data_IF_487818529287
#
_entry.id   IF_487818529287
#
_cell.length_a   1.000
_cell.length_b   1.000
_cell.length_c   1.000
_cell.angle_alpha   90.00
_cell.angle_beta   90.00
_cell.angle_gamma   90.00
#
_symmetry.space_group_name_H-M   'P 1'
#
loop_
_entity.id
_entity.type
_entity.pdbx_description
1 polymer ?
#
# COMPACT_ATOMS: atom_id res chain seq x y z
N UNK A 1 -50.63 2.64 15.27
CA UNK A 1 -49.96 3.32 14.88
C UNK A 1 -48.56 2.74 15.10
N UNK A 2 -48.19 1.76 14.31
CA UNK A 2 -47.30 1.18 14.23
C UNK A 2 -45.89 1.88 14.30
N UNK A 3 -45.23 1.76 15.52
CA UNK A 3 -43.82 2.58 15.55
C UNK A 3 -42.87 1.74 16.04
N UNK A 4 -42.09 1.21 14.67
CA UNK A 4 -41.14 0.82 14.47
C UNK A 4 -39.66 1.28 15.62
N UNK A 5 -39.66 0.50 16.35
CA UNK A 5 -38.22 0.84 17.17
C UNK A 5 -37.15 -0.75 16.78
N UNK A 6 -36.51 -0.32 15.60
CA UNK A 6 -35.54 -1.23 14.92
C UNK A 6 -34.59 -1.73 16.57
N UNK A 7 -33.89 -2.79 16.33
CA UNK A 7 -33.30 -3.55 17.41
C UNK A 7 -31.51 -2.92 17.56
N UNK A 8 -32.03 -2.33 18.43
CA UNK A 8 -30.62 -1.42 19.22
C UNK A 8 -29.86 -2.80 19.61
N UNK A 9 -29.13 -3.26 19.04
CA UNK A 9 -27.79 -4.29 19.34
C UNK A 9 -27.34 -4.06 20.69
N UNK A 10 -27.63 -4.93 21.61
CA UNK A 10 -26.88 -4.75 22.80
C UNK A 10 -25.46 -4.80 22.92
N UNK A 11 -24.93 -3.79 23.02
CA UNK A 11 -23.52 -3.14 23.01
C UNK A 11 -22.87 -3.91 24.76
N UNK A 12 -23.12 -5.11 25.06
CA UNK A 12 -22.87 -6.12 26.05
C UNK A 12 -21.22 -6.38 25.39
N UNK A 13 -20.23 -6.04 25.64
CA UNK A 13 -19.06 -6.30 25.61
C UNK A 13 -18.98 -7.67 25.79
N UNK A 14 -18.61 -8.49 24.90
CA UNK A 14 -18.29 -10.28 24.66
C UNK A 14 -16.75 -9.95 25.28
N UNK A 15 -16.25 -10.72 26.58
CA UNK A 15 -15.40 -10.51 27.25
C UNK A 15 -14.31 -10.88 26.38
N UNK A 16 -14.00 -11.71 25.13
CA UNK A 16 -13.49 -12.45 24.54
C UNK A 16 -13.15 -11.69 23.00
N UNK A 17 -11.76 -11.62 22.00
CA UNK A 17 -11.72 -10.46 21.44
C UNK A 17 -12.12 -11.59 19.92
N UNK A 18 -12.32 -10.88 19.45
CA UNK A 18 -13.33 -11.39 18.45
C UNK A 18 -12.91 -12.86 17.86
N UNK A 19 -11.70 -13.18 17.33
CA UNK A 19 -11.54 -14.33 16.65
C UNK A 19 -11.60 -15.88 17.67
N UNK A 20 -11.88 -15.20 18.89
CA UNK A 20 -11.71 -16.13 20.20
C UNK A 20 -13.28 -16.53 20.75
N UNK A 21 -14.30 -15.52 20.07
CA UNK A 21 -15.49 -15.50 19.93
C UNK A 21 -16.56 -16.80 18.94
N UNK A 22 -15.53 -16.36 17.60
CA UNK A 22 -15.90 -17.27 16.56
C UNK A 22 -15.34 -18.63 16.52
N UNK A 23 -14.61 -18.82 16.64
CA UNK A 23 -13.81 -20.47 17.13
C UNK A 23 -14.57 -21.06 18.40
N UNK A 24 -15.37 -20.32 19.64
CA UNK A 24 -15.29 -20.96 20.71
C UNK A 24 -16.18 -21.19 20.11
N UNK A 25 -16.38 -23.49 20.83
CA UNK A 25 -16.49 -24.68 20.53
C UNK A 25 -17.13 -24.62 19.00
N UNK A 26 -16.45 -24.24 18.36
CA UNK A 26 -16.92 -24.60 16.32
C UNK A 26 -18.26 -24.22 16.56
N UNK A 27 -19.20 -23.37 16.98
CA UNK A 27 -20.45 -22.96 16.59
C UNK A 27 -20.66 -22.27 15.51
N UNK A 28 -19.56 -20.94 15.44
CA UNK A 28 -19.50 -20.22 14.10
C UNK A 28 -18.88 -21.13 13.22
N UNK A 29 -17.46 -21.41 13.43
CA UNK A 29 -16.13 -21.75 12.71
C UNK A 29 -15.64 -22.76 13.48
N UNK A 30 -14.89 -23.61 12.91
CA UNK A 30 -14.35 -24.25 13.91
C UNK A 30 -12.81 -24.18 13.79
N UNK A 31 -12.33 -23.23 13.07
CA UNK A 31 -10.67 -22.31 12.85
C UNK A 31 -11.00 -21.11 12.03
N UNK A 32 -10.44 -20.31 12.21
CA UNK A 32 -9.66 -19.20 11.30
C UNK A 32 -8.86 -19.50 10.01
N UNK A 33 -8.53 -19.72 8.85
CA UNK A 33 -7.43 -20.38 8.27
C UNK A 33 -6.20 -19.08 8.30
N UNK A 34 -5.26 -18.96 8.49
CA UNK A 34 -4.08 -18.37 8.85
C UNK A 34 -2.95 -19.20 7.53
N UNK A 35 -3.10 -17.77 6.79
CA UNK A 35 -1.60 -18.39 5.63
C UNK A 35 -0.49 -17.06 5.79
N UNK A 36 0.79 -17.65 5.92
CA UNK A 36 2.11 -16.64 6.25
C UNK A 36 3.40 -17.38 5.86
N UNK A 37 4.22 -16.90 6.05
CA UNK A 37 5.41 -17.58 5.74
C UNK A 37 5.92 -18.40 7.00
N UNK A 38 6.96 -19.16 6.71
CA UNK A 38 7.32 -19.79 7.80
C UNK A 38 8.24 -18.95 8.80
N UNK A 39 8.88 -17.85 8.09
CA UNK A 39 9.63 -16.95 9.22
C UNK A 39 8.09 -16.00 10.33
N UNK A 40 7.25 -15.49 9.25
CA UNK A 40 6.32 -15.19 10.35
C UNK A 40 5.79 -15.91 10.90
N UNK A 41 5.53 -17.45 10.86
CA UNK A 41 4.57 -17.98 11.44
C UNK A 41 5.82 -18.87 12.67
N UNK A 42 6.69 -18.68 12.84
CA UNK A 42 7.76 -18.60 13.59
C UNK A 42 8.59 -17.93 14.96
N UNK A 43 8.00 -16.44 14.17
CA UNK A 43 7.76 -15.48 15.09
C UNK A 43 6.68 -15.58 16.19
N UNK A 44 5.61 -15.88 15.43
CA UNK A 44 4.27 -15.70 15.97
C UNK A 44 4.32 -16.96 16.87
N UNK A 45 4.91 -18.32 16.43
CA UNK A 45 4.95 -19.02 17.41
C UNK A 45 5.37 -18.89 18.89
N UNK A 46 6.79 -18.37 18.78
CA UNK A 46 7.92 -17.88 20.04
C UNK A 46 6.97 -16.94 20.78
N UNK A 47 6.68 -15.51 19.93
CA UNK A 47 6.14 -14.43 20.49
C UNK A 47 4.84 -14.78 21.22
N UNK A 48 3.85 -15.98 21.18
CA UNK A 48 2.54 -15.96 21.22
C UNK A 48 2.30 -17.67 20.94
N UNK A 49 3.08 -18.27 21.85
CA UNK A 49 3.07 -19.95 21.69
C UNK A 49 1.22 -20.26 21.77
N UNK A 50 0.36 -20.05 22.70
CA UNK A 50 -0.70 -20.40 23.52
C UNK A 50 -1.33 -20.76 21.82
N UNK A 51 -1.42 -19.52 21.01
CA UNK A 51 -1.78 -19.64 19.44
C UNK A 51 -1.84 -20.57 18.32
N UNK A 52 -0.31 -21.42 18.86
CA UNK A 52 -0.08 -22.59 17.35
C UNK A 52 -0.14 -24.07 18.76
N UNK A 53 0.02 -23.87 20.00
CA UNK A 53 0.00 -25.23 21.06
C UNK A 53 -1.10 -24.68 21.99
N UNK A 54 -2.24 -24.99 21.84
CA UNK A 54 -3.52 -24.79 23.21
C UNK A 54 -2.86 -24.89 24.76
N UNK A 55 -1.80 -26.22 24.62
CA UNK A 55 -1.49 -27.02 26.12
C UNK A 55 -0.65 -25.54 26.74
N UNK A 56 -0.16 -24.59 26.00
CA UNK A 56 0.39 -23.47 26.54
C UNK A 56 -0.40 -22.28 27.17
N UNK A 57 -1.36 -22.15 26.98
CA UNK A 57 -2.37 -21.45 27.61
C UNK A 57 -2.51 -21.90 29.07
N UNK A 58 -3.12 -20.61 29.77
CA UNK A 58 -2.97 -20.64 31.41
C UNK A 58 -4.10 -21.10 31.77
N UNK A 59 -5.09 -21.41 31.35
CA UNK A 59 -6.38 -22.45 31.31
C UNK A 59 -7.30 -21.40 31.98
N UNK A 60 -7.01 -20.06 31.71
CA UNK A 60 -7.95 -19.13 32.08
C UNK A 60 -8.85 -18.39 30.91
N UNK A 61 -9.20 -18.90 30.18
CA UNK A 61 -9.82 -18.41 28.94
C UNK A 61 -10.07 -18.89 27.86
N UNK A 62 -11.48 -18.45 26.48
CA UNK A 62 -10.88 -19.27 25.30
C UNK A 62 -9.53 -18.60 24.28
N UNK A 63 -9.18 -19.36 23.92
CA UNK A 63 -8.01 -20.04 22.88
C UNK A 63 -8.87 -19.95 21.50
N UNK A 64 -8.19 -18.91 20.37
CA UNK A 64 -8.85 -19.28 19.40
C UNK A 64 -8.09 -20.91 18.34
N UNK A 65 -8.99 -20.75 17.63
CA UNK A 65 -8.54 -21.93 16.76
C UNK A 65 -8.29 -21.28 15.69
N UNK A 66 -6.67 -21.73 14.76
CA UNK A 66 -6.36 -21.22 13.77
C UNK A 66 -5.76 -22.58 13.22
N UNK A 67 -6.06 -22.53 11.62
CA UNK A 67 -5.63 -23.45 10.95
C UNK A 67 -4.54 -22.77 9.87
N UNK A 68 -2.93 -23.32 10.30
CA UNK A 68 -2.34 -22.69 9.85
C UNK A 68 -1.77 -23.40 8.21
N UNK A 69 -1.58 -22.24 7.50
CA UNK A 69 -1.45 -22.79 5.88
C UNK A 69 0.20 -21.77 5.81
N UNK A 70 1.38 -22.69 5.92
CA UNK A 70 2.48 -21.84 5.95
C UNK A 70 3.36 -22.02 4.37
N UNK A 71 3.12 -20.96 3.93
CA UNK A 71 3.44 -20.50 2.48
C UNK A 71 4.95 -20.39 2.20
N UNK A 72 5.37 -20.50 0.93
CA UNK A 72 7.07 -20.33 0.37
C UNK A 72 6.34 -18.58 0.26
N UNK A 73 7.59 -17.88 0.60
CA UNK A 73 7.80 -16.64 -0.40
C UNK A 73 8.12 -16.00 -1.49
N UNK A 74 7.98 -17.33 -2.52
CA UNK A 74 8.69 -17.04 -3.38
C UNK A 74 7.72 -18.04 -4.74
N UNK A 75 6.70 -18.84 -3.83
CA UNK A 75 5.83 -18.96 -5.01
C UNK A 75 4.36 -18.17 -4.57
N UNK A 76 3.24 -18.65 -6.07
CA UNK A 76 2.07 -18.37 -5.57
C UNK A 76 1.43 -18.94 -4.95
N UNK A 77 0.13 -18.35 -4.18
CA UNK A 77 -0.51 -19.22 -3.18
C UNK A 77 -1.85 -18.80 -3.71
N UNK A 78 -2.34 -19.80 -3.86
CA UNK A 78 -3.52 -20.16 -4.08
C UNK A 78 -5.00 -20.31 -3.12
N UNK A 79 -5.50 -19.35 -2.89
CA UNK A 79 -6.32 -19.31 -1.74
C UNK A 79 -7.85 -18.55 -2.05
N UNK A 80 -8.61 -19.35 -1.83
CA UNK A 80 -10.55 -19.09 -2.38
C UNK A 80 -10.39 -19.00 -3.97
N UNK A 81 -9.75 -19.51 -4.88
CA UNK A 81 -9.55 -19.30 -6.07
C UNK A 81 -8.90 -17.93 -6.76
N UNK A 82 -8.21 -17.03 -5.59
CA UNK A 82 -7.21 -15.81 -5.81
C UNK A 82 -5.91 -16.37 -5.89
N UNK A 83 -5.32 -16.12 -6.78
CA UNK A 83 -4.31 -16.10 -6.82
C UNK A 83 -3.04 -14.99 -6.19
N UNK A 84 -2.48 -14.77 -5.51
CA UNK A 84 -1.87 -14.05 -4.65
C UNK A 84 -0.23 -14.60 -4.68
N UNK A 85 0.28 -13.71 -5.40
CA UNK A 85 1.44 -14.07 -6.02
C UNK A 85 2.56 -13.31 -4.47
N UNK A 86 3.53 -13.11 -3.57
CA UNK A 86 4.09 -12.89 -3.01
C UNK A 86 5.42 -11.90 -3.68
N UNK A 87 5.71 -10.87 -3.04
CA UNK A 87 6.59 -9.85 -3.59
C UNK A 87 7.40 -9.28 -2.33
N UNK A 88 8.69 -9.89 -2.53
CA UNK A 88 9.46 -9.54 -1.49
C UNK A 88 10.24 -8.31 -1.22
N UNK A 89 9.80 -7.35 -0.52
CA UNK A 89 10.18 -6.18 -0.14
C UNK A 89 11.64 -5.72 0.86
N UNK A 90 11.96 -5.41 1.24
CA UNK A 90 13.13 -4.74 1.99
C UNK A 90 12.36 -3.58 2.88
N UNK A 91 12.32 -3.93 4.60
CA UNK A 91 12.00 -2.79 5.73
C UNK A 91 13.34 -3.00 6.74
N UNK A 92 13.63 -1.70 6.68
CA UNK A 92 14.63 -0.86 7.49
C UNK A 92 16.14 -0.75 6.40
N UNK A 93 17.46 -0.87 7.03
CA UNK A 93 18.51 0.02 6.60
C UNK A 93 18.97 -1.54 5.51
N UNK A 94 19.24 -0.93 4.74
CA UNK A 94 19.93 -1.84 3.34
C UNK A 94 21.20 -2.57 3.57
N UNK A 95 21.63 -2.74 4.65
CA UNK A 95 22.88 -3.53 5.19
C UNK A 95 22.11 -4.88 6.25
N UNK A 96 21.33 -4.90 6.56
CA UNK A 96 20.37 -5.31 7.01
C UNK A 96 18.70 -5.41 7.65
N UNK A 97 18.35 -5.64 6.33
CA UNK A 97 16.61 -5.62 6.20
C UNK A 97 15.79 -6.60 6.69
N UNK A 98 14.82 -6.01 7.34
CA UNK A 98 14.02 -7.51 7.35
C UNK A 98 13.27 -7.50 5.99
N UNK A 99 12.98 -8.52 5.70
CA UNK A 99 12.39 -9.05 4.29
C UNK A 99 11.06 -9.09 4.85
N UNK A 100 10.15 -8.11 4.32
CA UNK A 100 8.29 -8.20 4.35
C UNK A 100 7.93 -8.53 3.05
N UNK A 101 6.64 -8.99 3.06
CA UNK A 101 6.14 -9.42 1.75
C UNK A 101 4.90 -8.26 1.27
N UNK A 102 4.80 -7.51 0.35
CA UNK A 102 3.97 -7.28 -0.79
C UNK A 102 3.34 -8.45 -1.35
N UNK A 103 1.91 -7.98 -1.40
CA UNK A 103 1.12 -9.28 -2.52
C UNK A 103 0.76 -8.83 -3.01
N UNK A 104 0.90 -9.12 -4.40
CA UNK A 104 -0.05 -9.06 -6.09
C UNK A 104 -1.23 -10.25 -5.83
N UNK A 105 -2.23 -9.72 -6.27
CA UNK A 105 -3.79 -9.74 -6.24
C UNK A 105 -4.00 -10.06 -7.98
N UNK A 106 -4.86 -11.83 -7.89
CA UNK A 106 -4.74 -11.64 -9.11
C UNK A 106 -4.28 -10.70 -10.59
N UNK A 107 -2.99 -10.68 -10.22
CA UNK A 107 -2.15 -9.60 -11.07
C UNK A 107 -3.02 -8.21 -11.56
N UNK A 108 -3.90 -8.10 -10.39
CA UNK A 108 -4.80 -6.54 -10.67
C UNK A 108 -4.20 -5.60 -9.82
N UNK A 109 -4.21 -6.17 -8.54
CA UNK A 109 -4.07 -5.37 -7.57
C UNK A 109 -2.31 -5.59 -6.62
N UNK A 110 -2.02 -4.94 -6.29
CA UNK A 110 -0.70 -5.02 -5.26
C UNK A 110 -0.84 -4.05 -4.08
N UNK A 111 -0.53 -4.90 -3.41
CA UNK A 111 -0.19 -4.24 -1.64
C UNK A 111 1.28 -4.59 -0.92
N UNK A 112 1.61 -3.49 -1.10
CA UNK A 112 2.89 -3.39 -0.33
C UNK A 112 2.92 -2.35 0.85
N UNK A 113 2.81 -2.72 1.95
CA UNK A 113 2.69 -2.13 3.38
C UNK A 113 4.40 -2.37 3.79
N UNK A 114 4.50 -1.42 5.04
CA UNK A 114 6.03 -1.48 5.63
C UNK A 114 7.08 -1.80 4.89
N UNK A 115 7.76 -1.03 3.97
CA UNK A 115 8.62 -0.91 3.20
C UNK A 115 9.51 0.09 2.94
N UNK A 116 10.90 -0.16 2.60
CA UNK A 116 11.88 0.79 2.61
C UNK A 116 12.76 1.05 1.24
N UNK A 117 12.42 0.03 0.50
CA UNK A 117 12.89 -0.57 -1.09
C UNK A 117 12.69 -2.02 -1.22
N UNK A 118 12.58 -1.72 -2.70
CA UNK A 118 12.47 -2.48 -3.52
C UNK A 118 13.34 -3.69 -4.39
N UNK A 119 13.69 -4.50 -4.26
CA UNK A 119 15.30 -4.92 -4.79
C UNK A 119 15.46 -5.21 -6.13
N UNK A 120 15.91 -5.20 -6.87
CA UNK A 120 15.91 -5.34 -8.02
C UNK A 120 15.59 -6.71 -9.01
N UNK A 121 16.13 -7.69 -7.92
CA UNK A 121 15.83 -8.77 -8.40
C UNK A 121 13.53 -9.48 -7.91
N UNK A 122 13.44 -8.14 -7.10
CA UNK A 122 11.93 -8.37 -7.02
C UNK A 122 11.23 -7.14 -8.05
N UNK A 123 11.70 -6.52 -8.56
CA UNK A 123 11.52 -5.83 -10.12
C UNK A 123 11.29 -6.43 -11.17
N UNK A 124 12.58 -7.70 -11.39
CA UNK A 124 12.19 -8.84 -12.69
C UNK A 124 11.34 -9.92 -12.32
N UNK A 125 10.97 -10.09 -11.04
CA UNK A 125 9.89 -10.67 -10.54
C UNK A 125 8.37 -10.30 -11.34
N UNK A 126 8.28 -8.65 -10.54
CA UNK A 126 6.90 -8.29 -10.91
C UNK A 126 7.27 -8.05 -12.52
N UNK A 127 8.13 -7.61 -13.32
CA UNK A 127 8.18 -7.73 -14.72
C UNK A 127 7.95 -8.79 -15.38
N UNK A 128 7.38 -10.02 -14.50
CA UNK A 128 6.79 -11.70 -15.40
C UNK A 128 5.14 -11.57 -14.76
N UNK A 129 4.77 -10.72 -13.71
CA UNK A 129 3.57 -11.32 -13.74
C UNK A 129 2.94 -9.80 -14.17
N UNK A 130 3.20 -8.63 -14.37
CA UNK A 130 2.71 -7.40 -15.10
C UNK A 130 3.69 -6.60 -15.98
N UNK A 131 2.43 -5.50 -16.56
CA UNK A 131 3.09 -5.37 -17.75
C UNK A 131 3.73 -3.71 -17.06
N UNK A 132 4.91 -3.04 -17.30
CA UNK A 132 5.75 -2.16 -16.66
C UNK A 132 5.70 -0.94 -17.84
N UNK A 133 5.71 0.29 -17.76
CA UNK A 133 5.94 1.21 -18.50
C UNK A 133 7.34 1.12 -18.17
N UNK A 134 8.13 2.12 -19.54
CA UNK A 134 9.62 2.17 -19.66
C UNK A 134 9.88 3.62 -18.67
N UNK A 135 11.09 4.52 -18.56
CA UNK A 135 11.32 5.66 -18.11
C UNK A 135 10.74 6.68 -18.72
N UNK A 136 10.11 6.86 -19.71
CA UNK A 136 9.07 7.51 -20.15
C UNK A 136 7.48 7.92 -20.01
N UNK A 137 7.07 6.91 -18.83
CA UNK A 137 5.75 6.33 -18.77
C UNK A 137 5.08 5.84 -19.69
N UNK A 138 5.63 5.57 -21.37
CA UNK A 138 5.03 4.41 -22.26
C UNK A 138 4.90 3.22 -21.91
N UNK A 139 4.02 2.46 -22.46
CA UNK A 139 4.03 0.95 -22.25
C UNK A 139 4.68 0.49 -24.09
N UNK A 140 5.53 -0.67 -23.73
CA UNK A 140 5.56 -0.69 -24.75
C UNK A 140 4.98 -1.86 -25.68
N UNK A 141 4.94 -1.97 -26.85
CA UNK A 141 4.00 -2.65 -27.35
C UNK A 141 4.01 -4.30 -27.38
N UNK A 142 5.22 -4.68 -27.09
CA UNK A 142 5.82 -6.10 -26.94
C UNK A 142 4.77 -6.49 -25.47
N UNK A 143 5.10 -6.22 -24.36
CA UNK A 143 3.99 -6.13 -23.41
C UNK A 143 2.93 -6.23 -23.35
N UNK A 144 2.06 -6.16 -24.18
CA UNK A 144 0.29 -6.16 -24.45
C UNK A 144 -0.09 -7.65 -24.00
N UNK A 145 0.60 -8.62 -23.61
CA UNK A 145 -0.20 -10.52 -23.45
C UNK A 145 -0.08 -10.03 -22.01
N UNK A 146 1.21 -8.99 -20.91
CA UNK A 146 0.92 -8.73 -19.60
C UNK A 146 -0.10 -7.93 -18.73
N UNK A 147 -1.21 -8.03 -18.13
CA UNK A 147 -2.04 -6.90 -17.88
C UNK A 147 -1.39 -5.65 -17.48
N UNK A 148 -2.19 -4.75 -17.09
CA UNK A 148 -1.31 -3.65 -16.35
C UNK A 148 -2.11 -3.69 -15.12
N UNK A 149 -1.21 -3.13 -13.87
CA UNK A 149 -1.45 -2.92 -12.36
C UNK A 149 -3.00 -1.93 -12.67
N UNK A 150 -4.08 -2.55 -12.04
CA UNK A 150 -5.15 -1.41 -12.28
C UNK A 150 -4.83 -0.40 -10.58
N UNK A 151 -4.58 -1.52 -9.01
CA UNK A 151 -4.07 -0.40 -8.54
C UNK A 151 -3.34 -1.06 -7.33
N UNK A 152 -2.57 0.09 -6.84
CA UNK A 152 -1.19 -0.53 -5.70
C UNK A 152 -2.00 0.15 -4.69
N UNK A 153 -1.87 -0.49 -3.38
CA UNK A 153 -2.13 0.12 -1.85
C UNK A 153 -0.60 0.29 -1.39
N UNK A 154 0.02 0.97 -1.11
CA UNK A 154 1.70 1.09 -0.69
C UNK A 154 1.86 2.60 0.50
N UNK A 155 3.28 1.45 1.12
CA UNK A 155 3.39 2.04 2.36
C UNK A 155 3.63 3.56 1.99
N UNK A 156 3.32 4.53 3.35
CA UNK A 156 3.34 6.49 3.11
C UNK A 156 3.59 6.49 4.54
N UNK A 157 4.71 6.51 4.96
CA UNK A 157 4.57 7.40 6.58
C UNK A 157 5.23 8.63 6.83
N UNK A 158 5.08 9.18 5.40
CA UNK A 158 5.33 10.97 5.59
C UNK A 158 5.66 11.37 4.41
N UNK A 159 6.32 12.50 4.37
CA UNK A 159 6.57 13.36 3.04
C UNK A 159 8.34 13.07 2.50
N UNK A 160 8.67 12.67 4.00
CA UNK A 160 10.51 12.25 3.46
C UNK A 160 10.72 10.63 4.00
N UNK A 161 11.61 9.96 3.08
CA UNK A 161 11.80 8.82 3.06
C UNK A 161 12.46 8.45 4.88
N UNK A 162 11.52 7.44 5.44
CA UNK A 162 11.85 7.14 6.85
C UNK A 162 13.10 5.85 6.54
N UNK A 163 13.52 5.32 7.98
CA UNK A 163 14.95 4.63 7.82
C UNK A 163 14.47 3.04 7.91
N UNK A 164 13.13 3.21 7.59
CA UNK A 164 12.38 1.56 7.63
C UNK A 164 10.92 1.90 6.39
N UNK A 165 10.60 2.62 5.57
CA UNK A 165 9.71 3.22 5.14
C UNK A 165 9.71 3.89 4.32
N UNK A 166 8.74 3.93 3.20
CA UNK A 166 8.62 5.30 2.10
C UNK A 166 8.11 6.52 2.81
N UNK A 167 8.90 7.38 2.16
CA UNK A 167 8.24 8.88 2.33
C UNK A 167 7.43 8.85 0.73
N UNK A 168 6.59 9.77 0.79
CA UNK A 168 5.37 10.07 -0.07
C UNK A 168 6.16 9.75 -1.46
N UNK A 169 7.28 11.18 -1.30
CA UNK A 169 7.78 10.78 -2.93
C UNK A 169 8.50 9.38 -3.66
N UNK A 170 8.47 8.26 -2.68
CA UNK A 170 9.04 7.32 -2.67
C UNK A 170 7.71 6.21 -3.51
N UNK A 171 6.95 6.64 -2.73
CA UNK A 171 5.37 5.86 -3.11
C UNK A 171 5.41 6.11 -4.41
N UNK A 172 4.93 7.61 -4.91
CA UNK A 172 4.76 8.33 -6.15
C UNK A 172 5.43 7.69 -7.24
N UNK A 173 7.05 7.33 -6.90
CA UNK A 173 7.73 6.71 -7.85
C UNK A 173 7.61 5.75 -8.18
N UNK A 174 7.72 4.68 -6.93
CA UNK A 174 6.80 3.01 -7.57
C UNK A 174 5.75 2.93 -8.09
N UNK A 175 4.49 3.62 -7.80
CA UNK A 175 3.48 3.96 -8.13
C UNK A 175 3.83 4.22 -9.93
N UNK A 176 4.69 5.00 -10.24
CA UNK A 176 5.20 5.24 -11.82
C UNK A 176 5.45 4.48 -12.27
N UNK A 177 6.84 3.72 -11.40
CA UNK A 177 7.29 2.36 -12.42
C UNK A 177 6.54 1.74 -12.28
N UNK A 178 5.71 1.45 -11.61
CA UNK A 178 4.59 0.05 -11.85
C UNK A 178 3.58 0.69 -12.93
N UNK A 179 3.60 1.68 -13.20
CA UNK A 179 2.55 2.03 -14.48
C UNK A 179 0.62 2.03 -13.74
N UNK A 180 0.62 1.92 -12.09
CA UNK A 180 -0.54 1.41 -11.70
C UNK A 180 -1.56 3.08 -12.25
N UNK A 181 -3.03 2.08 -12.51
CA UNK A 181 -3.79 2.98 -12.65
C UNK A 181 -4.38 3.94 -11.25
N UNK A 182 -4.57 3.16 -10.70
CA UNK A 182 -5.33 3.72 -8.95
C UNK A 182 -3.62 4.06 -8.28
N UNK A 183 -3.36 4.30 -7.42
CA UNK A 183 -2.77 4.62 -6.03
C UNK A 183 -3.87 5.03 -4.78
N UNK A 184 -3.26 3.96 -3.67
CA UNK A 184 -3.85 3.92 -2.34
C UNK A 184 -2.69 4.22 -1.36
N UNK A 185 -2.56 5.43 -0.68
CA UNK A 185 -1.10 5.33 0.23
C UNK A 185 -1.72 5.07 1.78
N UNK A 186 -1.03 3.86 2.21
CA UNK A 186 -1.29 3.80 3.48
C UNK A 186 -0.43 3.78 4.59
N UNK A 187 -0.19 3.74 6.34
CA UNK A 187 0.62 3.94 6.98
C UNK A 187 0.70 4.86 7.25
N UNK A 188 -0.39 5.93 6.97
CA UNK A 188 0.09 7.54 7.01
C UNK A 188 -0.33 7.86 8.43
N UNK A 189 0.72 8.72 9.18
CA UNK A 189 1.21 9.14 10.19
C UNK A 189 0.34 9.71 10.85
N UNK A 190 -0.32 9.65 12.47
CA UNK A 190 -1.67 10.80 12.76
C UNK A 190 -0.92 12.53 12.70
N UNK A 191 0.19 12.85 12.19
CA UNK A 191 0.87 14.35 12.42
C UNK A 191 0.12 15.56 11.34
N UNK A 192 -0.98 14.55 10.60
CA UNK A 192 -1.68 15.26 9.39
C UNK A 192 -2.95 14.47 9.29
N UNK A 193 -4.07 15.16 9.08
CA UNK A 193 -5.29 14.67 9.38
C UNK A 193 -5.53 14.23 7.82
N UNK A 194 -6.46 13.02 7.39
CA UNK A 194 -6.89 12.44 6.98
C UNK A 194 -7.13 13.66 5.24
N UNK A 195 -8.20 14.93 6.02
CA UNK A 195 -8.29 16.11 5.30
C UNK A 195 -7.05 16.65 3.81
N UNK A 196 -5.92 16.91 4.52
CA UNK A 196 -4.64 17.10 4.52
C UNK A 196 -3.96 16.47 3.15
N UNK A 197 -4.14 15.16 3.95
CA UNK A 197 -3.97 13.81 2.69
C UNK A 197 -4.51 14.37 0.93
N UNK A 198 -5.82 14.08 1.34
CA UNK A 198 -6.34 14.03 0.53
C UNK A 198 -6.38 15.46 -0.03
N UNK A 199 -6.56 16.69 0.51
CA UNK A 199 -6.25 17.67 -0.39
C UNK A 199 -5.13 17.59 -1.30
N UNK A 200 -3.78 17.44 -0.83
CA UNK A 200 -2.58 17.05 -1.53
C UNK A 200 -2.91 15.96 -2.86
N UNK A 201 -4.03 14.83 -2.41
CA UNK A 201 -3.75 14.27 -3.90
C UNK A 201 -4.77 14.87 -4.85
N UNK A 202 -5.28 15.62 -4.50
CA UNK A 202 -6.42 16.10 -5.57
C UNK A 202 -5.89 17.41 -5.93
N UNK A 203 -5.34 18.15 -5.45
CA UNK A 203 -4.09 19.07 -5.91
C UNK A 203 -3.12 18.13 -7.02
N UNK A 204 -2.66 17.47 -7.31
CA UNK A 204 -1.99 16.38 -7.35
C UNK A 204 -2.07 15.85 -8.61
N UNK A 205 -3.34 15.35 -8.07
CA UNK A 205 -4.01 14.91 -9.66
C UNK A 205 -4.52 15.72 -10.63
N UNK A 206 -4.61 17.08 -10.31
CA UNK A 206 -5.02 18.29 -11.16
C UNK A 206 -3.78 18.82 -11.40
N UNK A 207 -2.85 17.91 -11.50
CA UNK A 207 -1.36 18.55 -11.60
C UNK A 207 -1.02 19.84 -11.47
N UNK A 208 -1.09 20.35 -10.32
CA UNK A 208 -0.45 21.40 -9.36
C UNK A 208 0.78 21.43 -8.85
N UNK A 209 1.76 22.61 -8.72
CA UNK A 209 2.84 22.75 -8.45
C UNK A 209 3.09 23.06 -7.64
N UNK A 210 4.04 22.73 -6.50
CA UNK A 210 4.55 23.77 -5.44
C UNK A 210 5.20 25.02 -5.95
N UNK A 211 5.38 25.52 -7.27
CA UNK A 211 5.62 26.99 -7.80
C UNK A 211 4.71 27.21 -8.66
N UNK A 212 4.26 28.21 -9.00
CA UNK A 212 3.89 28.44 -10.47
C UNK A 212 4.65 29.02 -11.20
N UNK A 213 5.65 29.31 -10.60
CA UNK A 213 6.59 30.52 -11.31
C UNK A 213 7.98 29.79 -12.19
N UNK A 214 7.84 28.20 -11.96
CA UNK A 214 8.85 27.60 -12.59
C UNK A 214 8.11 27.28 -13.98
N UNK A 215 7.28 27.99 -14.15
CA UNK A 215 6.74 28.15 -15.66
C UNK A 215 7.46 28.89 -16.10
N UNK A 216 7.94 30.00 -15.60
CA UNK A 216 8.65 31.31 -16.74
C UNK A 216 10.27 31.35 -16.65
N UNK A 217 10.85 30.33 -16.28
CA UNK A 217 12.39 29.91 -16.21
C UNK A 217 12.84 28.80 -16.72
N UNK A 218 11.89 27.82 -17.16
CA UNK A 218 12.55 26.31 -17.56
C UNK A 218 12.82 26.31 -19.23
N UNK A 219 14.20 26.24 -19.16
CA UNK A 219 14.68 25.76 -20.53
C UNK A 219 13.74 24.11 -20.94
N UNK A 220 13.16 24.29 -22.17
CA UNK A 220 12.46 23.56 -23.15
C UNK A 220 13.91 22.88 -23.63
N UNK A 221 14.07 21.80 -23.37
CA UNK A 221 15.24 20.62 -23.38
C UNK A 221 16.00 19.79 -23.18
N UNK A 222 15.23 19.12 -22.19
CA UNK A 222 15.78 17.46 -21.60
C UNK A 222 14.44 16.82 -21.02
N UNK A 223 13.83 15.71 -21.62
CA UNK A 223 12.73 14.59 -21.35
C UNK A 223 13.04 14.58 -19.77
N UNK A 224 12.41 14.86 -18.99
CA UNK A 224 12.58 14.56 -17.57
C UNK A 224 12.15 13.52 -17.73
N UNK A 225 12.83 11.99 -16.85
CA UNK A 225 11.96 10.48 -16.77
C UNK A 225 10.75 10.13 -16.01
N UNK A 226 9.75 9.65 -16.08
CA UNK A 226 8.69 9.64 -15.49
C UNK A 226 8.75 9.07 -13.99
N UNK A 227 10.09 8.08 -14.05
CA UNK A 227 10.45 7.50 -12.67
C UNK A 227 12.02 7.85 -13.07
N UNK A 228 12.84 7.21 -12.30
CA UNK A 228 14.03 6.25 -12.05
C UNK A 228 14.51 5.38 -11.37
N UNK A 229 15.43 4.59 -12.01
CA UNK A 229 15.64 3.60 -10.76
C UNK A 229 16.54 3.97 -9.62
N UNK A 230 16.15 3.38 -8.96
CA UNK A 230 16.68 3.79 -7.17
C UNK A 230 18.31 2.97 -6.76
N UNK A 231 19.04 3.30 -6.45
CA UNK A 231 19.63 2.93 -5.59
C UNK A 231 20.07 2.51 -4.31
N UNK A 232 20.05 0.73 -3.89
CA UNK A 232 19.69 0.27 -2.65
C UNK A 232 20.19 1.38 -1.67
N UNK A 233 21.61 2.19 -1.64
CA UNK A 233 21.73 2.78 -0.51
C UNK A 233 21.40 4.58 -1.21
N UNK A 234 20.44 4.89 -2.19
CA UNK A 234 20.57 6.32 -2.09
C UNK A 234 19.69 6.67 -0.74
N UNK A 235 20.23 8.03 -1.01
CA UNK A 235 19.56 8.52 0.17
C UNK A 235 18.42 9.86 -0.47
N UNK A 236 17.50 10.27 0.08
CA UNK A 236 16.50 11.40 -0.09
C UNK A 236 17.25 12.58 0.73
N UNK A 237 18.07 14.16 0.12
CA UNK A 237 18.53 15.27 0.35
C UNK A 237 17.50 15.58 2.00
N UNK A 238 18.36 16.40 2.34
CA UNK A 238 18.04 16.85 3.89
C UNK A 238 16.46 17.27 3.63
N UNK A 239 15.44 16.84 4.78
CA UNK A 239 14.55 17.04 4.45
C UNK A 239 14.04 18.09 5.41
N UNK A 240 14.77 18.86 6.06
CA UNK A 240 14.23 19.81 6.58
C UNK A 240 13.52 21.16 6.22
N UNK A 241 13.54 21.73 4.93
CA UNK A 241 12.89 22.65 4.23
C UNK A 241 11.62 21.88 3.63
N UNK A 242 11.25 21.02 3.71
CA UNK A 242 10.02 19.90 3.12
C UNK A 242 9.09 20.12 4.63
N UNK A 243 9.78 20.41 5.66
CA UNK A 243 9.13 20.16 6.92
C UNK A 243 9.14 21.53 7.57
N UNK A 244 9.33 22.70 6.38
CA UNK A 244 9.17 24.04 7.26
C UNK A 244 7.88 24.83 7.36
N UNK A 245 7.65 25.15 8.60
CA UNK A 245 6.86 25.48 9.08
C UNK A 245 5.83 25.01 9.39
N UNK A 246 5.62 23.65 9.04
CA UNK A 246 4.24 22.58 9.34
C UNK A 246 4.54 22.14 11.06
N UNK A 247 3.42 22.64 11.16
CA UNK A 247 2.90 22.23 13.24
C UNK A 247 2.47 21.34 13.15
N UNK A 248 2.48 20.05 13.84
CA UNK A 248 1.60 19.05 13.86
C UNK A 248 0.13 19.19 14.44
N UNK A 249 0.55 20.19 14.97
CA UNK A 249 -0.99 20.86 16.16
C UNK A 249 -1.69 21.83 15.54
N UNK A 250 -1.54 22.17 14.35
CA UNK A 250 -2.19 23.35 13.48
C UNK A 250 -2.68 22.65 11.88
N UNK A 251 -3.73 22.37 11.67
CA UNK A 251 -3.84 22.00 10.58
C UNK A 251 -4.18 23.24 9.08
N UNK A 252 -2.95 23.70 8.40
CA UNK A 252 -2.85 24.16 7.50
C UNK A 252 -2.80 23.61 6.18
N UNK A 253 -4.00 23.59 5.62
CA UNK A 253 -3.96 22.93 4.27
C UNK A 253 -3.01 23.34 3.06
N UNK A 254 -3.25 24.60 3.00
CA UNK A 254 -2.40 24.97 2.10
C UNK A 254 -1.05 24.96 2.18
N UNK A 255 -0.03 25.12 3.12
CA UNK A 255 1.16 24.82 3.88
C UNK A 255 1.47 23.49 3.09
N UNK A 256 0.74 22.50 4.13
CA UNK A 256 0.62 21.06 3.73
C UNK A 256 0.98 20.48 2.38
N UNK A 257 -0.17 21.06 1.37
CA UNK A 257 -0.46 20.99 0.05
C UNK A 257 1.03 21.58 -0.86
N UNK A 258 1.24 22.68 -0.38
CA UNK A 258 2.51 23.27 -1.14
C UNK A 258 3.74 22.84 -0.97
N UNK A 259 4.15 22.17 0.38
CA UNK A 259 5.20 21.15 0.96
C UNK A 259 5.64 19.84 0.28
N UNK A 260 4.14 19.21 0.66
CA UNK A 260 4.15 17.86 -0.20
C UNK A 260 4.04 17.53 -1.34
N UNK A 261 3.94 18.73 -2.64
CA UNK A 261 4.30 19.09 -3.53
C UNK A 261 5.87 19.19 -3.80
N UNK A 262 6.37 20.41 -3.49
CA UNK A 262 7.27 20.24 -3.52
C UNK A 262 8.29 19.30 -2.98
N UNK A 263 7.82 18.09 -2.13
CA UNK A 263 8.55 17.02 -1.61
C UNK A 263 8.81 16.03 -3.18
N UNK A 264 7.66 15.76 -3.60
CA UNK A 264 7.41 14.94 -4.82
C UNK A 264 7.99 15.76 -5.63
N UNK A 265 8.09 16.62 -6.14
CA UNK A 265 8.59 17.46 -7.13
C UNK A 265 10.37 17.27 -7.50
N UNK A 266 10.83 17.51 -5.90
CA UNK A 266 12.49 17.57 -5.99
C UNK A 266 12.95 16.22 -6.15
N UNK A 267 12.01 15.42 -5.98
CA UNK A 267 12.47 13.59 -5.64
C UNK A 267 12.17 12.66 -6.59
N UNK A 268 10.99 12.39 -6.88
CA UNK A 268 10.00 12.18 -7.92
C UNK A 268 9.89 12.46 -9.40
N UNK A 269 10.74 13.68 -9.59
CA UNK A 269 10.64 14.40 -10.93
C UNK A 269 9.29 14.72 -11.34
N UNK A 270 8.88 16.03 -11.91
CA UNK A 270 7.99 16.40 -11.79
C UNK A 270 6.71 16.21 -12.29
N UNK A 271 5.38 16.67 -12.07
CA UNK A 271 4.08 16.24 -11.84
C UNK A 271 3.62 16.12 -13.56
N UNK A 272 4.13 14.73 -13.81
CA UNK A 272 3.27 13.84 -15.35
C UNK A 272 1.44 14.39 -14.41
N UNK A 273 0.84 14.89 -15.43
CA UNK A 273 -0.59 15.64 -15.01
C UNK A 273 -1.56 13.92 -15.21
N UNK A 274 -2.52 13.75 -14.35
CA UNK A 274 -3.21 12.70 -14.67
C UNK A 274 -3.30 11.85 -14.10
N UNK A 275 -2.77 11.45 -12.73
CA UNK A 275 -2.63 9.60 -12.13
C UNK A 275 -3.13 10.34 -10.31
N UNK A 276 -4.27 9.16 -10.72
CA UNK A 276 -4.93 9.18 -9.55
C UNK A 276 -4.68 8.69 -8.42
N UNK A 277 -4.51 9.35 -6.96
CA UNK A 277 -3.70 9.04 -6.24
C UNK A 277 -4.45 9.84 -4.69
N UNK A 278 -4.73 8.71 -3.67
CA UNK A 278 -5.89 9.00 -2.90
C UNK A 278 -5.40 7.95 -1.50
N UNK A 279 -5.05 8.92 -0.15
CA UNK A 279 -5.23 7.93 1.16
C UNK A 279 -6.04 7.16 1.20
N UNK A 280 -5.84 5.92 2.06
CA UNK A 280 -7.18 5.21 2.15
C UNK A 280 -7.67 5.52 3.77
N UNK A 281 -8.65 5.03 3.71
CA UNK A 281 -9.43 5.42 5.03
C UNK A 281 -10.45 4.00 5.46
N UNK A 282 -10.64 4.55 7.03
CA UNK A 282 -11.25 3.28 8.01
C UNK A 282 -12.49 2.79 7.10
N UNK A 283 -12.38 1.51 7.27
CA UNK A 283 -13.83 0.52 6.75
C UNK A 283 -14.11 1.06 5.19
N UNK A 284 -13.33 1.86 4.15
CA UNK A 284 -13.20 1.67 2.73
C UNK A 284 -13.18 0.21 2.37
N UNK A 285 -13.62 -0.37 1.46
CA UNK A 285 -13.87 -1.21 0.54
C UNK A 285 -13.28 -1.38 -0.87
N UNK A 286 -11.89 -1.79 -0.92
CA UNK A 286 -11.49 -1.80 -2.47
C UNK A 286 -12.04 -3.21 -3.18
N UNK A 287 -12.68 -3.27 -4.50
CA UNK A 287 -13.18 -3.89 -5.07
C UNK A 287 -12.77 -4.33 -6.10
N UNK A 288 -12.09 -5.44 -6.73
CA UNK A 288 -11.82 -5.25 -8.06
C UNK A 288 -12.31 -7.14 -8.96
N UNK A 289 -12.27 -6.85 -10.26
CA UNK A 289 -12.75 -7.96 -10.81
C UNK A 289 -11.22 -8.57 -11.29
N UNK A 290 -11.21 -9.69 -11.84
CA UNK A 290 -10.16 -10.74 -12.26
C UNK A 290 -9.93 -10.14 -13.94
N UNK A 291 -8.68 -10.35 -14.44
CA UNK A 291 -8.37 -9.91 -15.49
C UNK A 291 -7.82 -11.00 -16.36
N UNK A 292 -9.27 -11.33 -17.07
CA UNK A 292 -9.61 -12.89 -17.82
C UNK A 292 -9.13 -12.39 -19.46
N UNK A 293 -8.88 -10.81 -19.62
CA UNK A 293 -8.72 -10.46 -21.08
C UNK A 293 -7.72 -9.28 -20.79
N UNK A 294 -6.47 -9.47 -21.43
CA UNK A 294 -5.69 -8.54 -21.85
C UNK A 294 -5.39 -7.64 -22.72
N UNK A 295 -7.05 -7.51 -23.19
CA UNK A 295 -6.74 -6.58 -24.60
C UNK A 295 -7.76 -4.99 -24.43
N UNK A 296 -8.19 -5.23 -22.84
CA UNK A 296 -8.60 -4.14 -22.35
C UNK A 296 -7.76 -2.81 -21.67
N UNK A 297 -6.94 -2.94 -21.82
CA UNK A 297 -5.79 -1.97 -21.25
C UNK A 297 -6.32 -0.64 -20.41
N UNK A 298 -7.05 -0.60 -19.62
CA UNK A 298 -7.83 1.02 -19.23
C UNK A 298 -9.28 0.77 -18.18
N UNK A 299 -9.74 -0.21 -18.76
CA UNK A 299 -11.29 -0.27 -17.91
C UNK A 299 -11.05 -0.37 -16.86
N UNK A 300 -11.48 0.28 -15.48
CA UNK A 300 -11.89 0.58 -14.20
C UNK A 300 -11.93 -0.54 -14.03
N UNK A 301 -11.20 -1.92 -13.42
CA UNK A 301 -11.78 -3.33 -12.86
C UNK A 301 -11.14 -2.91 -11.35
N UNK A 302 -10.61 -2.00 -10.81
CA UNK A 302 -10.99 -2.02 -9.54
C UNK A 302 -11.51 -0.69 -8.61
N UNK A 303 -12.25 -0.45 -8.11
CA UNK A 303 -12.90 0.57 -7.91
C UNK A 303 -13.25 0.26 -6.30
N UNK A 304 -13.82 1.83 -5.44
CA UNK A 304 -14.12 1.32 -4.47
C UNK A 304 -15.00 2.57 -3.49
N UNK A 305 -15.40 2.55 -2.60
CA UNK A 305 -16.98 3.21 -2.17
C UNK A 305 -16.60 4.83 -1.84
N UNK A 306 -15.44 5.19 -1.33
CA UNK A 306 -15.10 6.19 -1.23
C UNK A 306 -14.91 7.34 -1.42
N UNK A 307 -14.24 6.88 -2.74
CA UNK A 307 -13.81 7.94 -3.99
C UNK A 307 -14.46 7.79 -5.22
N UNK A 308 -15.57 7.10 -5.19
CA UNK A 308 -16.81 7.21 -6.64
C UNK A 308 -16.89 8.79 -7.08
#
# INVERSE_FOLDING_TARGET
MVSDKGPEADRRLHPYPPSCTWTYHGVIQQNIPIYCTEVTYAQISAGFTYLVNKKAASGGGAVPSFEWHIMPNDQDWEICGVTITPIPVDEGPPLSPLICLGFLIDSSMLYISDASYIPEDTWNRVARCIALPTQTGLFPSSVRHLPRLQALIIDCTGLCRGPSHFGLPQAIATSRRLGAVRTYLTNLPHEHTHRSWLAFCDAFGRGARHSQAALANGSVGSAVPAWKVRGEFERQPAAAHVYAGLDPHVEDLELFVERTLEAVEEWAGGVLPGRWVRPLVDGMTVCWERDDDVNEWGRGRVWDDDYV
#
